data_IF_996468400875
#
_entry.id   IF_996468400875
#
_cell.length_a   1.000
_cell.length_b   1.000
_cell.length_c   1.000
_cell.angle_alpha   90.00
_cell.angle_beta   90.00
_cell.angle_gamma   90.00
#
_symmetry.space_group_name_H-M   'P 1'
#
loop_
_entity.id
_entity.type
_entity.pdbx_description
1 polymer ?
#
# COMPACT_ATOMS: atom_id res chain seq x y z
N UNK A 1 -28.88 -9.98 -51.53
CA UNK A 1 -28.04 -10.65 -50.70
C UNK A 1 -27.03 -10.10 -49.65
N UNK A 2 -26.72 -8.57 -50.17
CA UNK A 2 -25.40 -7.48 -49.97
C UNK A 2 -26.52 -7.03 -48.64
N UNK A 3 -27.37 -6.34 -49.05
CA UNK A 3 -28.31 -5.91 -47.78
C UNK A 3 -28.17 -6.95 -46.45
N UNK A 4 -27.76 -7.85 -45.96
CA UNK A 4 -27.97 -8.40 -44.80
C UNK A 4 -26.65 -8.26 -44.11
N UNK A 5 -25.89 -8.13 -44.41
CA UNK A 5 -24.29 -7.97 -44.24
C UNK A 5 -24.23 -6.88 -43.58
N UNK A 6 -24.87 -5.91 -43.75
CA UNK A 6 -24.66 -4.65 -43.14
C UNK A 6 -25.37 -4.13 -42.17
N UNK A 7 -26.73 -5.02 -41.76
CA UNK A 7 -27.63 -5.51 -40.53
C UNK A 7 -26.52 -5.93 -39.61
N UNK A 8 -25.44 -6.28 -39.73
CA UNK A 8 -24.91 -7.37 -38.01
C UNK A 8 -23.50 -6.31 -38.25
N UNK A 9 -22.74 -5.18 -38.73
CA UNK A 9 -22.11 -4.62 -38.64
C UNK A 9 -22.73 -3.56 -37.67
N UNK A 10 -24.23 -3.59 -37.30
CA UNK A 10 -24.60 -2.46 -36.57
C UNK A 10 -24.92 -2.90 -34.95
N UNK A 11 -24.12 -4.04 -34.63
CA UNK A 11 -24.64 -4.31 -33.24
C UNK A 11 -23.23 -3.00 -32.57
N UNK A 12 -23.56 -2.30 -31.74
CA UNK A 12 -24.01 -1.32 -30.92
C UNK A 12 -23.33 -2.48 -29.40
N UNK A 13 -21.88 -2.47 -29.31
CA UNK A 13 -21.46 -2.91 -28.22
C UNK A 13 -20.48 -1.92 -27.83
N UNK A 14 -21.27 -1.76 -26.71
CA UNK A 14 -19.69 -1.46 -25.42
C UNK A 14 -19.39 -0.40 -25.62
N UNK A 15 -19.54 1.05 -26.54
CA UNK A 15 -18.22 1.70 -25.64
C UNK A 15 -18.46 3.28 -25.63
N UNK A 16 -19.44 3.46 -24.59
CA UNK A 16 -19.00 5.03 -24.16
C UNK A 16 -18.67 5.25 -22.90
N UNK A 17 -17.93 3.71 -21.95
CA UNK A 17 -17.39 4.11 -20.88
C UNK A 17 -15.92 3.89 -20.93
N UNK A 18 -15.16 3.33 -22.16
CA UNK A 18 -14.26 3.01 -22.33
C UNK A 18 -12.95 4.39 -22.97
N UNK A 19 -13.97 4.89 -23.68
CA UNK A 19 -13.46 6.57 -23.78
C UNK A 19 -13.33 7.67 -22.92
N UNK A 20 -14.51 7.40 -21.74
CA UNK A 20 -14.29 8.03 -20.19
C UNK A 20 -12.81 8.00 -19.66
N UNK A 21 -12.69 6.58 -19.89
CA UNK A 21 -11.50 6.17 -18.63
C UNK A 21 -10.12 6.80 -19.37
N UNK A 22 -10.23 6.28 -20.41
CA UNK A 22 -8.53 7.19 -20.89
C UNK A 22 -8.57 8.78 -20.94
N UNK A 23 -9.24 9.24 -21.09
CA UNK A 23 -9.72 10.65 -21.40
C UNK A 23 -9.26 10.98 -19.67
N UNK A 24 -9.93 10.19 -18.88
CA UNK A 24 -9.44 10.27 -17.26
C UNK A 24 -8.37 10.54 -16.59
N UNK A 25 -7.89 9.15 -17.20
CA UNK A 25 -6.18 8.60 -17.37
C UNK A 25 -5.49 10.08 -17.88
N UNK A 26 -5.75 10.35 -18.88
CA UNK A 26 -4.98 11.69 -19.60
C UNK A 26 -5.39 12.95 -19.11
N UNK A 27 -6.30 13.39 -18.63
CA UNK A 27 -6.52 14.64 -17.84
C UNK A 27 -6.00 14.57 -16.35
N UNK A 28 -5.23 13.16 -15.79
CA UNK A 28 -4.63 13.26 -14.16
C UNK A 28 -3.63 13.20 -14.27
N UNK A 29 -2.50 13.33 -15.46
CA UNK A 29 -1.00 12.64 -15.69
C UNK A 29 -0.87 13.88 -15.53
N UNK A 30 -1.13 14.85 -15.46
CA UNK A 30 -0.17 16.33 -14.73
C UNK A 30 0.25 16.40 -13.41
N UNK A 31 -1.39 16.01 -12.72
CA UNK A 31 -1.28 16.48 -11.19
C UNK A 31 -0.70 14.79 -10.83
N UNK A 32 -0.51 13.45 -11.53
CA UNK A 32 0.61 12.34 -11.11
C UNK A 32 1.90 12.63 -11.09
N UNK A 33 2.05 13.73 -12.23
CA UNK A 33 3.31 13.96 -12.48
C UNK A 33 3.98 14.87 -11.18
N UNK A 34 3.16 15.91 -11.36
CA UNK A 34 3.28 16.80 -9.95
C UNK A 34 3.06 16.02 -8.44
N UNK A 35 2.56 14.95 -8.44
CA UNK A 35 2.83 14.48 -7.52
C UNK A 35 4.01 13.83 -6.92
N UNK A 36 4.35 12.89 -7.56
CA UNK A 36 5.45 12.68 -7.76
C UNK A 36 7.19 13.44 -7.78
N UNK A 37 6.66 14.54 -8.33
CA UNK A 37 7.92 15.37 -8.49
C UNK A 37 8.27 16.19 -7.10
N UNK A 38 7.23 16.54 -6.43
CA UNK A 38 6.58 16.79 -5.14
C UNK A 38 7.20 15.54 -4.02
N UNK A 39 7.17 14.47 -4.44
CA UNK A 39 7.46 13.17 -3.16
C UNK A 39 8.49 13.11 -3.42
N UNK A 40 9.25 13.33 -4.38
CA UNK A 40 11.00 12.84 -5.22
C UNK A 40 11.64 13.92 -4.52
N UNK A 41 11.19 15.56 -4.28
CA UNK A 41 11.75 16.26 -4.33
C UNK A 41 11.92 16.28 -2.53
N UNK A 42 11.16 15.86 -1.87
CA UNK A 42 11.30 15.75 -0.20
C UNK A 42 11.79 14.14 0.08
N UNK A 43 11.62 13.21 -0.55
CA UNK A 43 12.06 11.34 -0.11
C UNK A 43 13.43 11.25 -1.33
N UNK A 44 14.27 12.22 -1.24
CA UNK A 44 16.13 12.21 -2.13
C UNK A 44 16.20 10.53 -2.15
N UNK A 45 16.49 10.47 -3.78
CA UNK A 45 16.95 9.27 -3.95
C UNK A 45 16.29 7.92 -4.00
N UNK A 46 14.82 8.01 -3.79
CA UNK A 46 14.08 6.56 -3.58
C UNK A 46 12.52 7.25 -4.59
N UNK A 47 12.78 7.25 -5.76
CA UNK A 47 11.60 7.53 -6.73
C UNK A 47 10.39 6.02 -6.81
N UNK A 48 11.32 4.91 -6.81
CA UNK A 48 10.67 3.65 -6.59
C UNK A 48 9.12 3.29 -5.23
N UNK A 49 10.23 3.97 -4.37
CA UNK A 49 9.34 3.94 -2.87
C UNK A 49 8.01 5.05 -3.27
N UNK A 50 8.31 6.17 -3.63
CA UNK A 50 7.08 7.32 -3.65
C UNK A 50 6.04 6.71 -4.57
N UNK A 51 7.04 5.94 -5.98
CA UNK A 51 6.02 5.38 -6.81
C UNK A 51 4.81 4.43 -6.13
N UNK A 52 5.59 3.52 -5.72
CA UNK A 52 4.70 2.14 -4.70
C UNK A 52 3.98 3.23 -3.38
N UNK A 53 4.20 3.92 -2.80
CA UNK A 53 3.47 4.82 -2.02
C UNK A 53 2.05 5.33 -2.38
N UNK A 54 2.09 5.92 -3.61
CA UNK A 54 1.14 6.82 -4.55
C UNK A 54 0.37 5.66 -5.05
N UNK A 55 0.73 4.54 -5.71
CA UNK A 55 0.37 2.97 -5.93
C UNK A 55 -1.02 2.82 -4.66
N UNK A 56 -0.03 2.58 -3.84
CA UNK A 56 -0.53 2.10 -2.68
C UNK A 56 -2.67 3.44 -2.34
N UNK A 57 -2.23 4.10 -2.61
CA UNK A 57 -3.28 5.38 -1.89
C UNK A 57 -3.59 5.45 -2.77
N UNK A 58 -3.49 4.91 -4.75
CA UNK A 58 -4.44 5.44 -5.38
C UNK A 58 -5.31 3.96 -5.53
N UNK A 59 -4.82 2.55 -5.03
CA UNK A 59 -5.71 1.22 -5.15
C UNK A 59 -6.29 1.02 -3.98
N UNK A 60 -6.67 2.31 -2.86
CA UNK A 60 -7.19 1.85 -1.61
C UNK A 60 -6.50 1.07 -0.60
N UNK A 61 -5.45 0.83 -0.74
CA UNK A 61 -4.98 -0.22 -0.15
C UNK A 61 -4.37 0.67 1.56
N UNK A 62 -3.68 -0.32 2.25
CA UNK A 62 -2.80 0.49 3.45
C UNK A 62 -1.17 0.05 3.20
N UNK A 63 -0.14 0.98 3.82
CA UNK A 63 0.92 0.93 3.84
C UNK A 63 1.84 0.28 5.17
N UNK A 64 2.37 -0.73 5.14
CA UNK A 64 3.54 -0.73 5.93
C UNK A 64 5.19 -0.99 6.00
N UNK A 65 5.61 0.21 6.35
CA UNK A 65 7.21 0.46 6.41
C UNK A 65 7.99 -0.29 7.48
N UNK A 66 8.86 -0.85 7.07
CA UNK A 66 9.70 -1.55 8.09
C UNK A 66 11.32 -1.09 7.28
N UNK A 67 11.72 -0.65 8.45
CA UNK A 67 13.21 0.01 8.35
C UNK A 67 13.64 0.28 9.49
N UNK A 68 15.22 0.29 9.65
CA UNK A 68 16.06 1.32 10.70
C UNK A 68 15.43 2.18 10.77
N UNK A 69 15.32 3.17 12.07
CA UNK A 69 15.28 4.70 12.72
C UNK A 69 15.83 5.51 11.78
N UNK A 70 15.43 6.52 11.50
CA UNK A 70 16.16 7.76 10.75
C UNK A 70 15.46 7.53 8.89
N UNK A 71 15.29 6.36 8.59
CA UNK A 71 14.72 6.08 6.80
C UNK A 71 13.98 7.23 5.93
N UNK A 72 13.63 8.22 6.87
CA UNK A 72 12.00 8.62 5.99
C UNK A 72 11.27 8.44 6.21
N UNK A 73 11.08 7.43 7.25
CA UNK A 73 9.32 7.22 6.91
C UNK A 73 8.51 7.89 7.32
N UNK A 74 8.47 8.91 8.37
CA UNK A 74 7.56 9.83 8.77
C UNK A 74 7.55 10.65 8.23
N UNK A 75 8.63 11.29 7.34
CA UNK A 75 8.82 11.89 6.53
C UNK A 75 7.80 11.70 4.76
N UNK A 76 8.24 10.80 4.50
CA UNK A 76 7.23 9.98 3.58
C UNK A 76 5.71 10.21 3.89
N UNK A 77 4.95 9.66 4.85
CA UNK A 77 3.93 9.72 4.99
C UNK A 77 3.00 11.65 5.56
N UNK A 78 4.01 12.06 6.20
CA UNK A 78 3.88 13.74 6.41
C UNK A 78 3.79 14.03 4.35
N UNK A 79 4.72 13.77 3.84
CA UNK A 79 5.15 14.38 2.26
C UNK A 79 3.77 13.88 1.78
N UNK A 80 3.20 12.70 1.65
CA UNK A 80 1.89 11.87 1.16
C UNK A 80 0.75 13.28 1.38
N UNK A 81 0.55 13.00 3.17
CA UNK A 81 -0.72 14.08 3.38
C UNK A 81 -0.79 15.48 2.96
N UNK A 82 0.69 16.23 2.69
CA UNK A 82 0.80 17.30 2.74
C UNK A 82 0.93 17.69 1.04
N UNK A 83 0.97 16.72 0.34
CA UNK A 83 1.08 16.93 -1.20
C UNK A 83 -0.60 17.05 -1.65
N UNK A 84 -1.36 16.21 -1.19
CA UNK A 84 -2.56 15.74 -1.32
C UNK A 84 -3.86 16.89 -0.49
N UNK A 85 -3.38 16.93 0.04
CA UNK A 85 -4.03 18.01 1.14
C UNK A 85 -5.20 17.48 1.83
N UNK A 86 -4.81 16.11 2.57
CA UNK A 86 -5.28 15.34 3.13
C UNK A 86 -5.28 16.01 5.20
N UNK A 87 -6.19 15.26 6.06
CA UNK A 87 -5.75 15.48 7.08
C UNK A 87 -4.85 14.51 7.42
N UNK A 88 -4.36 14.76 8.64
CA UNK A 88 -2.99 13.92 8.74
C UNK A 88 -2.88 13.60 10.55
N UNK A 89 -2.67 12.60 10.93
CA UNK A 89 -2.39 12.24 12.19
C UNK A 89 -1.12 11.10 12.60
N UNK A 90 -0.24 11.56 13.28
CA UNK A 90 1.23 10.95 14.14
C UNK A 90 0.11 10.47 14.95
N UNK A 91 0.49 8.96 15.26
CA UNK A 91 0.03 8.40 16.66
C UNK A 91 1.36 7.62 16.93
N UNK A 92 1.87 7.92 17.28
CA UNK A 92 3.44 6.99 18.33
C UNK A 92 2.70 5.17 19.00
N UNK A 93 2.98 4.47 18.69
CA UNK A 93 2.51 3.12 19.61
C UNK A 93 3.42 3.17 20.82
N UNK A 94 3.03 2.89 22.12
CA UNK A 94 3.54 2.36 23.19
C UNK A 94 2.93 1.26 23.58
N UNK A 95 3.37 0.70 24.50
CA UNK A 95 2.82 -0.16 25.63
C UNK A 95 1.98 0.18 26.65
N UNK A 96 1.64 1.11 26.59
CA UNK A 96 0.72 1.94 27.58
C UNK A 96 -0.87 2.22 26.67
N UNK A 97 -0.43 2.37 25.07
CA UNK A 97 -1.76 3.06 24.52
C UNK A 97 -2.51 2.11 24.63
N UNK A 98 -4.33 2.63 24.98
CA UNK A 98 -5.53 1.93 24.80
C UNK A 98 -5.89 1.43 22.80
N UNK A 99 -6.68 0.53 23.24
CA UNK A 99 -7.79 0.59 21.70
C UNK A 99 -8.40 2.10 21.39
N UNK A 100 -8.96 2.34 22.82
CA UNK A 100 -9.74 3.75 23.01
C UNK A 100 -9.08 4.77 22.38
N UNK A 101 -7.24 4.80 22.62
CA UNK A 101 -6.71 6.26 22.04
C UNK A 101 -6.74 6.33 21.23
N UNK A 102 -6.53 5.22 19.87
CA UNK A 102 -6.90 4.72 18.44
C UNK A 102 -8.07 5.15 18.15
N UNK A 103 -9.25 4.30 18.71
CA UNK A 103 -10.34 4.52 18.17
C UNK A 103 -11.41 5.95 18.47
N UNK A 104 -10.95 6.31 19.88
CA UNK A 104 -11.88 7.25 20.81
C UNK A 104 -12.99 7.04 21.19
N UNK A 105 -13.27 7.61 22.17
CA UNK A 105 -14.10 7.38 23.76
C UNK A 105 -15.41 8.78 24.23
N UNK A 106 -16.24 8.61 24.87
CA UNK A 106 -17.31 9.28 25.05
C UNK A 106 -16.66 9.73 26.02
N UNK A 107 -16.66 11.51 26.06
CA UNK A 107 -16.78 11.48 27.81
C UNK A 107 -18.24 12.36 28.05
N UNK A 108 -18.66 11.99 29.86
CA UNK A 108 -19.77 12.71 30.02
C UNK A 108 -19.14 14.42 29.93
N UNK A 109 -19.94 15.34 29.07
CA UNK A 109 -19.85 16.73 29.27
C UNK A 109 -20.97 17.03 30.40
N UNK A 110 -20.41 17.71 31.68
CA UNK A 110 -21.26 17.89 32.80
C UNK A 110 -22.31 19.53 32.07
N UNK A 111 -21.73 19.97 31.52
CA UNK A 111 -22.65 21.39 31.43
C UNK A 111 -23.76 21.03 29.93
N UNK A 112 -23.47 19.84 29.06
CA UNK A 112 -24.59 19.63 28.27
C UNK A 112 -25.38 18.33 28.74
N UNK A 113 -25.17 17.75 29.59
CA UNK A 113 -25.41 16.62 30.27
C UNK A 113 -25.34 15.35 29.55
N UNK A 114 -24.65 15.15 28.71
CA UNK A 114 -24.72 14.58 27.29
C UNK A 114 -23.14 13.89 26.99
N UNK A 115 -23.24 12.65 26.44
CA UNK A 115 -21.75 11.85 26.13
C UNK A 115 -21.12 12.55 24.66
N UNK A 116 -20.08 13.91 25.08
CA UNK A 116 -19.74 13.88 23.84
C UNK A 116 -18.34 12.40 23.07
N UNK A 117 -18.33 12.55 22.19
CA UNK A 117 -17.36 11.55 21.15
C UNK A 117 -16.19 12.55 21.32
N UNK A 118 -15.34 12.22 21.79
CA UNK A 118 -14.15 12.47 21.42
C UNK A 118 -13.23 11.62 20.25
N UNK A 119 -13.03 11.84 19.03
CA UNK A 119 -12.70 11.00 17.93
C UNK A 119 -11.03 10.35 18.33
N UNK A 120 -10.84 9.76 17.79
CA UNK A 120 -9.66 8.99 17.66
C UNK A 120 -8.59 9.50 16.46
N UNK A 121 -7.44 9.55 16.29
CA UNK A 121 -6.78 9.19 15.40
C UNK A 121 -7.07 8.87 14.18
N UNK A 122 -7.21 7.63 14.12
CA UNK A 122 -7.98 7.03 12.79
C UNK A 122 -9.18 8.08 12.20
N UNK A 123 -9.90 8.95 12.50
CA UNK A 123 -10.73 9.60 11.83
C UNK A 123 -10.25 10.83 11.10
N UNK A 124 -8.80 10.69 10.50
CA UNK A 124 -8.29 11.27 9.50
C UNK A 124 -7.81 10.85 8.10
N UNK A 125 -7.85 11.40 7.25
CA UNK A 125 -7.90 10.66 5.76
C UNK A 125 -6.43 9.99 5.95
N UNK A 126 -5.06 10.42 6.63
CA UNK A 126 -4.13 9.63 6.71
C UNK A 126 -3.77 9.50 8.10
N UNK A 127 -3.51 8.17 8.62
CA UNK A 127 -2.58 7.81 9.50
C UNK A 127 -1.62 7.20 9.62
N UNK A 128 -0.31 7.98 10.52
CA UNK A 128 0.64 7.20 10.73
C UNK A 128 0.62 6.53 12.03
N UNK A 129 0.75 5.28 11.87
CA UNK A 129 0.75 4.28 13.40
C UNK A 129 2.36 4.13 13.38
N UNK A 130 3.03 4.49 13.92
CA UNK A 130 4.62 4.93 13.94
C UNK A 130 4.77 3.68 15.01
N UNK A 131 5.55 2.96 14.35
CA UNK A 131 6.32 1.53 15.79
C UNK A 131 4.95 0.71 16.19
N UNK A 132 3.89 0.41 15.10
CA UNK A 132 2.87 -0.53 15.59
C UNK A 132 3.18 -1.69 16.20
N UNK A 133 4.44 -2.30 16.13
CA UNK A 133 5.21 -3.46 17.01
C UNK A 133 5.17 -3.40 18.41
N UNK A 134 4.97 -1.75 19.08
CA UNK A 134 5.15 -1.78 20.30
C UNK A 134 3.96 -1.75 21.12
N UNK A 135 2.79 -1.43 20.50
CA UNK A 135 1.76 -1.41 21.07
C UNK A 135 1.18 -2.90 21.81
N UNK A 136 0.33 -3.60 22.61
CA UNK A 136 -0.89 -4.51 22.78
C UNK A 136 -0.99 -5.04 21.36
N UNK A 137 -1.33 -6.32 21.71
CA UNK A 137 -1.86 -6.66 20.56
C UNK A 137 -3.42 -6.12 20.41
N UNK A 138 -3.97 -6.13 21.34
CA UNK A 138 -5.60 -5.61 21.63
C UNK A 138 -5.22 -4.64 20.88
N UNK A 139 -4.66 -3.23 21.41
CA UNK A 139 -4.46 -1.88 20.72
C UNK A 139 -3.76 -1.57 19.47
N UNK A 140 -3.13 -2.69 18.77
CA UNK A 140 -2.76 -3.40 17.21
C UNK A 140 -4.11 -3.54 16.63
N UNK A 141 -4.87 -4.66 17.21
CA UNK A 141 -6.55 -5.13 16.39
C UNK A 141 -7.20 -4.21 16.16
N UNK A 142 -7.40 -2.83 17.01
CA UNK A 142 -8.61 -1.89 17.13
C UNK A 142 -8.16 -1.31 15.79
N UNK A 143 -6.84 -0.88 15.70
CA UNK A 143 -6.53 -0.34 14.26
C UNK A 143 -6.31 -1.16 12.96
N UNK A 144 -6.22 -2.34 13.16
CA UNK A 144 -6.57 -3.29 11.86
C UNK A 144 -7.92 -3.34 11.60
N UNK A 145 -8.91 -3.68 12.53
CA UNK A 145 -10.16 -3.82 12.45
C UNK A 145 -11.00 -2.65 12.09
N UNK A 146 -10.65 -1.43 12.17
CA UNK A 146 -10.99 0.08 11.63
C UNK A 146 -10.51 0.18 10.09
N UNK A 147 -9.07 -0.62 9.74
CA UNK A 147 -8.81 -0.58 8.84
C UNK A 147 -9.52 -1.50 7.43
N UNK A 148 -9.55 -2.84 8.53
CA UNK A 148 -10.70 -3.83 6.88
C UNK A 148 -12.37 -3.47 7.29
N UNK A 149 -12.30 -2.70 8.08
CA UNK A 149 -14.00 -2.64 8.10
C UNK A 149 -14.60 -1.14 8.00
N UNK A 150 -13.59 -0.43 7.48
CA UNK A 150 -13.84 1.50 6.79
C UNK A 150 -14.47 2.14 8.24
N UNK A 151 -15.14 1.45 9.14
CA UNK A 151 -15.87 2.02 10.63
C UNK A 151 -15.35 1.45 11.94
N UNK A 152 -16.04 2.03 12.76
CA UNK A 152 -15.84 1.71 14.19
C UNK A 152 -16.80 2.30 15.32
N UNK A 153 -16.96 0.93 15.78
CA UNK A 153 -18.80 1.24 17.37
C UNK A 153 -17.68 1.90 18.21
N UNK A 154 -18.51 2.67 19.05
CA UNK A 154 -18.09 3.20 19.99
C UNK A 154 -19.49 3.39 21.02
N UNK A 155 -19.45 2.75 21.98
CA UNK A 155 -20.90 2.85 22.94
C UNK A 155 -21.83 2.45 22.40
N UNK A 156 -21.75 1.35 21.09
CA UNK A 156 -23.04 0.85 20.57
C UNK A 156 -23.66 2.02 19.04
N UNK A 157 -22.73 2.79 18.98
CA UNK A 157 -22.70 3.91 17.87
C UNK A 157 -21.81 3.63 17.02
N UNK A 158 -22.05 3.50 15.81
CA UNK A 158 -21.14 2.52 14.59
C UNK A 158 -20.81 4.10 14.00
N UNK A 159 -20.00 4.61 13.60
CA UNK A 159 -19.21 5.60 13.11
C UNK A 159 -18.16 4.83 11.69
N UNK A 160 -18.75 5.81 10.74
CA UNK A 160 -17.64 5.40 9.57
C UNK A 160 -16.45 6.38 9.65
N UNK A 161 -15.59 5.84 9.03
CA UNK A 161 -13.90 6.66 8.43
C UNK A 161 -14.03 7.47 7.59
N UNK A 162 -12.66 8.60 7.76
CA UNK A 162 -13.32 9.73 6.49
C UNK A 162 -12.70 8.83 5.13
N UNK A 163 -13.62 9.25 3.97
CA UNK A 163 -12.52 8.89 2.51
C UNK A 163 -11.85 9.71 1.82
N UNK A 164 -10.84 9.50 1.39
CA UNK A 164 -9.86 8.30 1.47
C UNK A 164 -9.75 7.97 2.84
N UNK A 165 -9.42 6.66 3.57
CA UNK A 165 -9.22 6.28 4.29
C UNK A 165 -7.65 5.46 4.27
N UNK A 166 -6.39 6.12 5.21
CA UNK A 166 -4.87 5.72 4.52
C UNK A 166 -4.02 5.54 5.60
N UNK A 167 -3.90 4.50 5.79
CA UNK A 167 -2.89 4.19 7.04
C UNK A 167 -1.37 3.38 7.03
N UNK A 168 -0.53 4.38 7.31
CA UNK A 168 0.95 3.90 7.26
C UNK A 168 1.04 3.14 8.27
N UNK A 169 1.37 2.26 8.82
CA UNK A 169 2.04 1.83 10.14
C UNK A 169 4.11 1.57 9.70
N UNK A 170 4.50 1.82 10.48
CA UNK A 170 6.07 1.68 10.55
C UNK A 170 6.14 0.51 11.62
N UNK A 171 7.58 -0.30 11.60
CA UNK A 171 7.74 -1.18 12.24
C UNK A 171 9.26 -1.13 12.32
N UNK A 172 9.87 -1.58 13.73
CA UNK A 172 11.05 -1.62 13.48
C UNK A 172 11.26 -3.15 13.51
N UNK A 173 12.34 -3.58 13.41
CA UNK A 173 13.13 -4.78 13.51
C UNK A 173 12.66 -5.14 14.72
N UNK A 174 12.66 -6.62 15.36
CA UNK A 174 12.47 -7.26 16.25
C UNK A 174 13.01 -8.36 17.06
N UNK A 175 14.46 -6.93 16.71
CA UNK A 175 15.38 -6.87 17.90
C UNK A 175 15.45 -6.45 19.31
N UNK A 176 14.17 -5.45 19.35
CA UNK A 176 14.64 -4.27 20.79
C UNK A 176 12.98 -5.69 21.60
N UNK A 177 13.76 -5.60 22.48
CA UNK A 177 12.61 -5.52 23.86
C UNK A 177 11.81 -4.82 24.16
N UNK A 178 10.72 -5.49 24.43
CA UNK A 178 9.20 -4.66 24.22
C UNK A 178 8.28 -4.62 23.16
N UNK A 179 8.82 -5.52 21.91
CA UNK A 179 7.96 -5.36 20.43
C UNK A 179 7.02 -6.87 20.68
N UNK A 180 5.64 -6.49 19.90
CA UNK A 180 5.12 -7.68 19.73
C UNK A 180 4.70 -7.54 18.25
N UNK A 181 5.39 -8.55 17.61
CA UNK A 181 5.15 -8.60 16.21
C UNK A 181 3.72 -8.40 16.06
N UNK A 182 3.30 -8.34 14.59
CA UNK A 182 1.79 -8.37 13.93
C UNK A 182 1.96 -9.63 13.42
N UNK A 183 0.60 -10.34 13.75
CA UNK A 183 0.23 -12.04 13.24
C UNK A 183 -0.07 -12.13 11.60
N UNK A 184 0.39 -13.07 10.95
CA UNK A 184 0.56 -12.72 10.10
C UNK A 184 -0.91 -12.51 9.19
N UNK A 185 -1.81 -13.06 10.23
CA UNK A 185 -3.56 -12.52 9.55
C UNK A 185 -3.32 -11.25 9.66
N UNK A 186 -3.39 -10.39 11.07
CA UNK A 186 -2.72 -9.04 10.79
C UNK A 186 -1.94 -8.68 9.95
N UNK A 187 -0.83 -8.65 9.22
CA UNK A 187 -0.47 -8.03 8.16
C UNK A 187 -0.50 -8.41 6.65
N UNK A 188 -1.30 -9.51 6.54
CA UNK A 188 -1.93 -9.46 5.33
C UNK A 188 -3.19 -8.48 5.28
N UNK A 189 -3.42 -7.82 6.38
CA UNK A 189 -4.11 -6.75 6.24
C UNK A 189 -3.58 -5.25 5.80
N UNK A 190 -2.50 -5.17 5.16
CA UNK A 190 -1.80 -3.99 4.70
C UNK A 190 -1.18 -4.62 2.68
N UNK A 191 -1.49 -3.60 2.01
CA UNK A 191 -1.58 -4.22 1.00
C UNK A 191 -0.13 -4.22 0.64
N UNK A 192 0.59 -2.81 0.29
CA UNK A 192 2.22 -3.53 0.80
C UNK A 192 3.11 -3.13 2.10
N UNK A 193 4.40 -3.84 1.60
CA UNK A 193 5.09 -3.59 2.63
C UNK A 193 6.43 -2.83 1.53
N UNK A 194 7.05 -1.95 2.10
CA UNK A 194 8.19 -1.51 1.36
C UNK A 194 9.19 -1.27 2.74
N UNK A 195 10.49 -1.15 2.12
CA UNK A 195 11.44 -0.93 2.97
C UNK A 195 12.37 0.32 2.04
N UNK A 196 12.33 1.38 2.82
CA UNK A 196 12.89 3.03 2.10
C UNK A 196 14.81 2.48 2.07
N UNK A 197 15.64 2.24 2.70
CA UNK A 197 16.62 1.29 3.02
C UNK A 197 17.38 2.72 3.05
N UNK A 198 18.75 2.98 3.48
CA UNK A 198 19.67 3.84 3.35
C UNK A 198 19.46 4.98 1.84
N UNK A 199 19.91 6.29 2.01
CA UNK A 199 19.94 6.99 0.69
C UNK A 199 21.41 6.73 0.30
N UNK A 200 21.44 7.17 -1.39
CA UNK A 200 22.45 7.08 -1.82
C UNK A 200 23.38 8.47 -1.67
N UNK A 201 24.60 8.31 -1.95
CA UNK A 201 25.72 9.27 -1.45
C UNK A 201 24.93 10.84 -2.35
N UNK A 202 24.72 10.98 -3.44
CA UNK A 202 24.10 12.43 -3.82
C UNK A 202 23.11 12.37 -3.08
N UNK A 203 22.13 11.55 -2.71
CA UNK A 203 20.82 12.06 -1.48
C UNK A 203 21.49 12.78 -0.53
N UNK A 204 22.44 11.68 0.02
CA UNK A 204 22.38 12.11 1.70
C UNK A 204 23.45 13.18 1.49
N UNK A 205 24.27 13.51 0.40
CA UNK A 205 24.78 15.03 0.29
C UNK A 205 23.96 16.23 0.16
N UNK A 206 22.82 15.86 -0.53
CA UNK A 206 21.90 17.04 -0.83
C UNK A 206 20.96 17.14 0.64
N UNK A 207 20.48 16.12 1.09
CA UNK A 207 20.08 16.01 2.47
C UNK A 207 21.09 17.01 3.78
N UNK A 208 22.12 16.78 3.85
CA UNK A 208 22.96 17.29 4.72
C UNK A 208 22.85 18.59 4.41
N UNK A 209 23.43 19.51 2.98
CA UNK A 209 23.16 21.02 2.22
C UNK A 209 21.95 21.24 2.29
N UNK A 210 20.88 20.37 2.25
CA UNK A 210 18.90 21.20 2.91
C UNK A 210 19.46 21.47 4.08
N UNK A 211 19.54 20.40 5.05
CA UNK A 211 19.38 20.50 6.24
C UNK A 211 20.52 22.06 6.88
N UNK A 212 21.13 21.91 6.53
CA UNK A 212 22.08 23.15 6.56
C UNK A 212 21.41 25.08 6.61
N UNK A 213 20.58 24.67 4.98
CA UNK A 213 19.68 26.20 4.64
C UNK A 213 18.21 26.01 5.45
N UNK A 214 17.86 24.87 6.16
CA UNK A 214 16.73 24.61 6.78
C UNK A 214 16.90 25.06 8.51
N UNK A 215 18.42 24.92 8.69
CA UNK A 215 19.17 25.98 10.42
C UNK A 215 18.40 27.27 10.39
N UNK A 216 18.97 27.94 8.84
CA UNK A 216 18.98 29.61 9.10
C UNK A 216 17.84 29.68 8.52
N UNK A 217 16.46 29.28 8.61
CA UNK A 217 15.19 29.37 8.45
C UNK A 217 14.48 28.73 9.74
N UNK A 218 14.33 29.87 11.00
CA UNK A 218 14.09 29.63 12.44
C UNK A 218 13.02 28.13 12.44
N UNK A 219 13.62 27.01 13.30
CA UNK A 219 12.49 25.93 13.59
C UNK A 219 10.90 26.32 14.24
N UNK A 220 10.48 26.55 13.67
CA UNK A 220 9.15 27.17 13.97
C UNK A 220 8.06 25.61 13.41
N UNK A 221 7.59 24.95 14.13
CA UNK A 221 6.15 23.98 13.27
C UNK A 221 5.47 24.30 12.24
N UNK A 222 4.98 23.97 11.63
CA UNK A 222 3.86 24.04 10.50
C UNK A 222 3.93 24.62 9.38
N UNK A 223 5.19 25.51 9.44
CA UNK A 223 5.60 26.13 8.05
C UNK A 223 6.26 26.08 6.95
N UNK A 224 5.77 24.98 6.00
CA UNK A 224 5.88 25.22 4.46
C UNK A 224 3.96 25.18 3.81
N UNK A 225 4.34 26.24 3.03
CA UNK A 225 3.20 26.39 2.30
C UNK A 225 3.45 25.69 1.35
N UNK A 226 3.07 24.12 1.42
CA UNK A 226 3.40 23.44 0.19
C UNK A 226 2.07 23.39 -0.48
N UNK A 227 2.13 23.84 -2.15
CA UNK A 227 1.42 23.79 -2.74
C UNK A 227 0.43 22.21 -2.61
N UNK A 228 -0.75 22.08 -2.44
CA UNK A 228 -1.96 21.36 -2.25
C UNK A 228 -1.82 20.82 -4.13
N UNK A 229 -1.57 19.76 -4.25
CA UNK A 229 -1.67 20.03 -5.98
C UNK A 229 -3.01 19.26 -6.31
N UNK A 230 -3.71 18.75 -5.58
CA UNK A 230 -5.31 17.96 -5.77
C UNK A 230 -5.78 18.35 -4.31
N UNK A 231 -7.18 18.03 -4.96
CA UNK A 231 -8.17 18.08 -3.36
C UNK A 231 -8.54 16.55 -3.45
N UNK A 232 -9.23 16.43 -2.45
CA UNK A 232 -9.87 15.32 -2.08
C UNK A 232 -10.87 14.84 -2.91
N UNK A 233 -11.52 15.14 -3.79
CA UNK A 233 -12.50 15.03 -4.51
C UNK A 233 -11.72 14.27 -5.55
N UNK A 234 -10.89 15.34 -6.02
CA UNK A 234 -10.08 15.01 -7.11
C UNK A 234 -9.29 13.39 -6.87
N UNK A 235 -8.82 13.21 -5.72
CA UNK A 235 -8.17 12.39 -5.40
C UNK A 235 -8.94 10.71 -5.56
N UNK A 236 -10.65 11.25 -5.04
CA UNK A 236 -11.95 10.24 -5.16
C UNK A 236 -11.87 9.75 -7.03
N UNK A 237 -11.91 10.58 -7.52
CA UNK A 237 -12.37 10.49 -8.81
C UNK A 237 -11.11 9.66 -9.41
N UNK A 238 -9.48 10.13 -9.23
CA UNK A 238 -8.43 9.06 -9.69
C UNK A 238 -8.58 7.81 -9.04
N UNK A 239 -9.17 7.53 -7.80
CA UNK A 239 -8.88 6.18 -7.12
C UNK A 239 -10.59 5.43 -7.99
N UNK A 240 -11.61 6.34 -8.38
CA UNK A 240 -12.53 5.33 -9.00
C UNK A 240 -11.82 5.26 -10.84
N UNK A 241 -11.34 5.87 -11.16
CA UNK A 241 -10.68 5.40 -12.91
C UNK A 241 -9.99 4.34 -12.24
N UNK A 242 -9.07 4.64 -11.43
CA UNK A 242 -8.09 3.00 -11.18
C UNK A 242 -8.42 1.85 -10.86
N UNK A 243 -9.74 2.13 -10.70
CA UNK A 243 -11.03 0.11 -10.34
C UNK A 243 -11.12 0.08 -12.15
N UNK A 244 -11.60 1.38 -12.50
CA UNK A 244 -11.88 0.75 -14.20
C UNK A 244 -11.07 0.92 -15.53
N UNK A 245 -9.52 0.64 -14.88
CA UNK A 245 -8.76 0.06 -16.11
C UNK A 245 -8.34 -1.06 -15.88
N UNK A 246 -8.64 -1.15 -17.79
CA UNK A 246 -9.15 -2.44 -17.87
C UNK A 246 -7.55 -3.83 -17.81
N UNK A 247 -7.99 -4.75 -17.99
CA UNK A 247 -7.41 -5.94 -17.39
C UNK A 247 -7.76 -6.88 -18.10
N UNK A 248 -6.84 -7.78 -19.39
CA UNK A 248 -6.98 -8.49 -19.98
C UNK A 248 -7.04 -10.03 -19.01
N UNK A 249 -7.32 -10.98 -19.95
CA UNK A 249 -7.63 -12.52 -18.73
C UNK A 249 -6.42 -12.67 -19.24
N UNK A 250 -4.83 -12.61 -20.09
CA UNK A 250 -3.79 -13.02 -20.17
C UNK A 250 -3.11 -12.38 -18.50
N UNK A 251 -3.44 -11.10 -18.37
CA UNK A 251 -3.03 -10.42 -16.78
C UNK A 251 -3.34 -11.49 -15.81
N UNK A 252 -4.78 -11.80 -15.80
CA UNK A 252 -5.12 -12.26 -14.48
C UNK A 252 -4.76 -13.89 -14.53
N UNK A 253 -4.72 -14.62 -15.70
CA UNK A 253 -4.01 -15.39 -15.60
C UNK A 253 -2.79 -15.77 -15.07
N UNK A 254 -1.81 -14.76 -15.40
CA UNK A 254 -0.61 -14.70 -15.17
C UNK A 254 -0.62 -14.42 -12.81
N UNK A 255 -1.53 -13.38 -12.82
CA UNK A 255 -1.75 -13.43 -11.41
C UNK A 255 -2.13 -14.70 -10.77
N UNK A 256 -3.07 -15.10 -11.41
CA UNK A 256 -3.51 -16.55 -11.07
C UNK A 256 -1.73 -17.70 -10.95
N UNK A 257 -1.45 -17.43 -11.78
CA UNK A 257 -0.27 -18.33 -12.13
C UNK A 257 0.54 -18.17 -10.80
N UNK A 258 1.06 -16.76 -10.78
CA UNK A 258 2.13 -16.56 -9.56
C UNK A 258 1.61 -16.92 -8.46
N UNK A 259 0.01 -16.90 -8.11
CA UNK A 259 -0.23 -17.27 -6.89
C UNK A 259 -0.39 -18.64 -6.51
N UNK A 260 -0.53 -19.72 -8.14
CA UNK A 260 -0.73 -21.02 -7.70
C UNK A 260 0.78 -21.25 -7.38
N UNK A 261 2.04 -21.12 -8.36
CA UNK A 261 3.21 -21.74 -7.73
C UNK A 261 3.40 -21.11 -6.47
N UNK A 262 3.26 -20.41 -5.70
CA UNK A 262 2.83 -20.41 -4.33
C UNK A 262 2.83 -21.38 -3.49
N UNK A 263 1.27 -21.73 -4.08
CA UNK A 263 0.45 -23.10 -3.17
C UNK A 263 0.88 -24.43 -3.84
N UNK A 264 1.57 -24.29 -4.72
CA UNK A 264 2.10 -25.68 -5.32
C UNK A 264 3.39 -25.95 -4.28
N UNK A 265 4.00 -25.27 -4.06
CA UNK A 265 5.29 -25.36 -2.74
C UNK A 265 4.20 -26.14 -1.25
N UNK A 266 3.08 -25.32 -1.06
CA UNK A 266 3.11 -26.01 0.23
C UNK A 266 1.78 -27.73 0.08
N UNK A 267 1.24 -27.68 -0.86
CA UNK A 267 0.55 -28.79 -1.43
C UNK A 267 0.85 -30.76 -1.63
N UNK A 268 2.45 -30.09 -1.91
CA UNK A 268 3.06 -31.10 -2.24
C UNK A 268 5.10 -32.14 -1.20
N UNK A 269 3.95 -31.24 -0.30
CA UNK A 269 4.53 -32.43 1.29
C UNK A 269 4.44 -34.12 1.37
N UNK A 270 4.37 -34.48 0.17
CA UNK A 270 4.16 -35.88 0.01
C UNK A 270 4.51 -36.55 -0.99
N UNK A 271 4.85 -35.54 -2.09
CA UNK A 271 5.28 -36.21 -3.64
C UNK A 271 6.69 -36.14 -3.68
N UNK A 272 7.83 -36.91 -3.77
CA UNK A 272 9.27 -36.41 -3.79
C UNK A 272 9.59 -36.32 -5.52
N UNK A 273 8.52 -35.21 -5.76
CA UNK A 273 9.00 -34.60 -7.39
C UNK A 273 8.67 -33.26 -7.44
N UNK A 274 10.03 -32.29 -7.21
CA UNK A 274 9.73 -31.15 -8.49
C UNK A 274 11.08 -30.14 -7.71
N UNK A 275 11.57 -29.98 -8.74
CA UNK A 275 13.28 -29.40 -8.67
C UNK A 275 12.45 -27.97 -8.05
N UNK A 276 11.56 -27.49 -7.74
CA UNK A 276 11.24 -26.06 -7.77
C UNK A 276 11.39 -25.97 -5.93
N UNK A 277 12.34 -26.05 -4.91
CA UNK A 277 11.78 -25.62 -3.57
C UNK A 277 11.25 -24.83 -3.00
N UNK A 278 10.52 -23.90 -3.61
CA UNK A 278 9.98 -22.60 -3.45
C UNK A 278 9.44 -23.05 -1.84
N UNK A 279 9.62 -23.86 -0.99
CA UNK A 279 9.07 -23.81 0.30
C UNK A 279 8.59 -22.55 0.97
N UNK A 280 7.36 -21.90 0.74
CA UNK A 280 7.04 -20.77 0.94
C UNK A 280 5.61 -20.39 1.63
N UNK A 281 4.71 -19.87 2.34
CA UNK A 281 3.52 -20.11 2.88
C UNK A 281 2.69 -19.33 1.84
N UNK A 282 1.09 -20.33 1.19
CA UNK A 282 0.67 -19.85 0.08
C UNK A 282 -0.01 -18.59 0.31
N UNK A 283 0.11 -17.99 -1.14
CA UNK A 283 -0.25 -16.42 -1.42
C UNK A 283 -1.96 -16.59 -0.78
N UNK A 284 -2.59 -15.79 -0.02
CA UNK A 284 -3.92 -16.01 0.05
C UNK A 284 -4.83 -14.95 -1.38
N UNK A 285 -6.07 -15.24 -1.35
CA UNK A 285 -7.26 -14.16 -2.71
C UNK A 285 -6.71 -13.46 -2.29
N UNK A 286 -6.61 -13.25 -0.90
CA UNK A 286 -6.45 -11.55 -0.68
C UNK A 286 -5.10 -10.84 -1.52
N UNK A 287 -4.14 -11.65 -1.79
CA UNK A 287 -2.69 -11.20 -2.29
C UNK A 287 -2.75 -10.83 -3.36
N UNK A 288 -3.58 -11.90 -4.59
CA UNK A 288 -4.24 -11.80 -5.63
C UNK A 288 -4.97 -10.38 -5.66
N UNK A 289 -5.98 -10.20 -5.19
CA UNK A 289 -6.88 -9.09 -5.19
C UNK A 289 -5.62 -7.83 -4.83
N UNK A 290 -5.22 -7.54 -4.13
CA UNK A 290 -3.78 -6.77 -3.84
C UNK A 290 -2.93 -6.40 -4.92
N UNK A 291 -2.72 -7.49 -5.66
CA UNK A 291 -1.72 -7.57 -6.75
C UNK A 291 -2.19 -6.88 -7.86
N UNK A 292 -3.90 -6.75 -8.30
CA UNK A 292 -4.64 -6.75 -9.50
C UNK A 292 -4.68 -5.26 -8.84
N UNK A 293 -5.63 -4.74 -7.80
CA UNK A 293 -5.59 -3.27 -7.20
C UNK A 293 -4.10 -2.66 -7.98
N UNK A 294 -3.33 -2.76 -7.44
CA UNK A 294 -1.53 -2.61 -7.00
C UNK A 294 -1.10 -2.06 -8.75
N UNK A 295 -1.33 -3.19 -9.75
CA UNK A 295 -1.01 -3.21 -10.96
C UNK A 295 -1.71 -1.99 -11.82
N UNK A 296 -2.86 -2.05 -11.19
CA UNK A 296 -4.15 -0.80 -12.21
C UNK A 296 -3.84 0.35 -11.74
N UNK A 297 -2.95 0.82 -10.46
CA UNK A 297 -2.42 1.89 -9.85
C UNK A 297 -1.41 2.22 -10.45
N UNK A 298 -0.54 1.25 -10.72
CA UNK A 298 0.90 1.27 -11.94
C UNK A 298 0.59 1.56 -13.14
N UNK A 299 -0.53 1.12 -13.32
CA UNK A 299 -0.87 1.55 -15.27
C UNK A 299 -1.52 2.84 -14.97
N UNK A 300 -2.35 3.42 -14.13
CA UNK A 300 -2.70 4.68 -14.16
C UNK A 300 -1.36 5.43 -13.73
N UNK A 301 -0.78 5.45 -13.10
CA UNK A 301 0.77 6.10 -12.44
C UNK A 301 1.43 6.16 -13.98
N UNK A 302 1.36 5.23 -14.74
CA UNK A 302 2.39 5.34 -16.21
C UNK A 302 1.36 6.13 -17.73
N UNK A 303 0.19 6.71 -16.91
CA UNK A 303 -0.69 6.90 -18.35
C UNK A 303 -1.43 5.99 -18.95
N UNK A 304 -1.59 5.06 -18.33
CA UNK A 304 -2.20 3.89 -19.45
C UNK A 304 -3.30 3.25 -18.43
N UNK A 305 -4.36 3.31 -19.45
CA UNK A 305 -5.64 2.77 -19.41
C UNK A 305 -6.26 1.14 -19.43
N UNK A 306 -5.02 0.56 -19.25
CA UNK A 306 -4.91 -0.60 -19.56
C UNK A 306 -3.62 -1.61 -18.60
N UNK A 307 -3.83 -2.66 -18.55
CA UNK A 307 -2.59 -3.26 -17.09
C UNK A 307 -1.68 -3.95 -18.09
N UNK A 308 -0.13 -3.69 -17.63
CA UNK A 308 0.60 -4.98 -18.76
C UNK A 308 1.44 -5.94 -17.92
N UNK A 309 1.82 -6.81 -17.93
CA UNK A 309 2.31 -7.84 -16.95
C UNK A 309 3.57 -7.03 -15.72
N UNK A 310 4.31 -6.12 -16.87
CA UNK A 310 5.76 -5.22 -16.30
C UNK A 310 4.84 -4.57 -14.74
N UNK A 311 3.94 -4.30 -14.92
CA UNK A 311 2.77 -3.24 -13.53
C UNK A 311 2.73 -4.62 -12.58
N UNK A 312 2.33 -6.08 -12.68
CA UNK A 312 2.45 -6.65 -11.81
C UNK A 312 3.43 -6.97 -11.03
N UNK A 313 4.94 -7.29 -11.92
CA UNK A 313 6.01 -7.62 -11.56
C UNK A 313 6.45 -6.77 -10.79
N UNK A 314 6.32 -5.04 -11.54
CA UNK A 314 6.93 -3.70 -10.64
C UNK A 314 6.38 -4.06 -8.99
N UNK A 315 4.63 -4.23 -8.65
CA UNK A 315 4.13 -4.14 -7.36
C UNK A 315 4.34 -5.60 -7.00
N UNK A 316 4.71 -6.27 -7.48
CA UNK A 316 4.51 -8.21 -6.69
C UNK A 316 5.42 -8.15 -5.05
N UNK A 317 6.97 -7.66 -5.68
CA UNK A 317 7.60 -7.54 -4.20
C UNK A 317 7.16 -7.16 -3.07
N UNK A 318 6.38 -5.70 -3.21
CA UNK A 318 5.79 -4.76 -2.36
C UNK A 318 5.32 -5.51 -1.87
N UNK A 319 3.83 -6.41 -2.52
CA UNK A 319 2.66 -6.56 -2.21
C UNK A 319 2.80 -8.11 -1.88
N UNK A 320 3.73 -8.77 -2.22
CA UNK A 320 3.75 -10.53 -2.21
C UNK A 320 4.60 -10.37 -0.73
N UNK A 321 5.79 -10.52 -0.29
CA UNK A 321 7.59 -10.26 0.30
C UNK A 321 6.87 -10.61 1.98
N UNK A 322 5.66 -9.78 2.08
CA UNK A 322 5.05 -10.13 3.68
C UNK A 322 4.25 -11.34 3.64
N UNK A 323 3.62 -11.72 2.70
CA UNK A 323 2.84 -12.74 2.16
C UNK A 323 3.59 -14.48 2.48
N UNK A 324 4.73 -14.33 1.99
CA UNK A 324 5.97 -14.91 1.54
C UNK A 324 6.86 -15.94 2.32
N UNK A 325 6.34 -15.74 3.81
CA UNK A 325 7.35 -16.06 4.46
C UNK A 325 7.96 -17.86 4.86
N UNK A 326 9.18 -18.11 5.21
CA UNK A 326 9.52 -19.33 4.88
C UNK A 326 9.03 -19.96 6.65
N UNK A 327 8.94 -21.02 6.79
CA UNK A 327 9.11 -21.57 8.11
C UNK A 327 10.35 -21.33 8.52
N UNK A 328 10.19 -21.21 10.42
CA UNK A 328 11.14 -20.47 10.62
C UNK A 328 12.66 -21.54 11.19
N UNK A 329 12.23 -22.99 11.01
CA UNK A 329 13.17 -24.18 10.67
C UNK A 329 13.91 -24.04 9.91
N UNK A 330 13.84 -23.61 8.63
CA UNK A 330 14.50 -23.29 7.17
C UNK A 330 15.21 -22.34 7.47
N UNK A 331 14.85 -21.23 7.65
CA UNK A 331 15.31 -19.63 8.03
C UNK A 331 17.13 -19.94 8.12
N UNK A 332 17.31 -20.65 9.48
CA UNK A 332 18.73 -20.66 9.69
C UNK A 332 19.44 -21.96 8.31
N UNK A 333 19.07 -22.77 7.67
CA UNK A 333 19.33 -23.33 6.66
C UNK A 333 19.76 -22.01 5.39
N UNK A 334 18.81 -20.93 5.04
CA UNK A 334 19.17 -20.54 3.86
C UNK A 334 20.04 -19.08 4.05
N UNK A 335 20.49 -18.82 5.42
CA UNK A 335 20.96 -17.42 5.52
C UNK A 335 22.43 -17.55 4.92
N UNK A 336 23.06 -18.47 4.61
CA UNK A 336 24.62 -18.93 3.87
C UNK A 336 24.24 -18.97 2.15
N UNK A 337 23.21 -19.16 1.47
CA UNK A 337 23.30 -19.32 0.34
C UNK A 337 22.24 -19.04 -0.67
N UNK A 338 21.51 -17.80 -0.34
CA UNK A 338 20.48 -17.40 -1.86
C UNK A 338 20.70 -15.70 -1.02
N UNK A 339 20.99 -14.79 -1.82
CA UNK A 339 20.10 -13.46 -1.69
C UNK A 339 19.18 -12.98 -2.30
N UNK A 340 18.81 -13.98 -3.22
CA UNK A 340 17.47 -13.47 -4.13
C UNK A 340 16.17 -13.55 -2.69
N UNK A 341 15.38 -12.71 -2.88
CA UNK A 341 14.05 -12.71 -2.28
C UNK A 341 13.13 -13.72 -3.02
N UNK A 342 12.76 -14.55 -2.02
CA UNK A 342 11.42 -15.48 -2.50
C UNK A 342 10.58 -15.15 -3.52
N UNK A 343 9.85 -13.61 -3.34
CA UNK A 343 9.58 -12.49 -4.18
C UNK A 343 9.39 -13.56 -5.51
N UNK A 344 11.08 -13.03 -5.83
CA UNK A 344 11.71 -13.30 -7.40
C UNK A 344 11.92 -14.07 -7.90
N UNK A 345 12.40 -15.52 -6.59
CA UNK A 345 12.31 -16.57 -7.63
C UNK A 345 10.81 -17.05 -8.29
N UNK A 346 9.85 -16.17 -7.23
CA UNK A 346 8.14 -16.73 -7.78
C UNK A 346 8.13 -15.47 -9.00
N UNK A 347 8.33 -14.86 -9.45
CA UNK A 347 8.60 -14.33 -10.75
C UNK A 347 8.80 -14.78 -11.67
N UNK A 348 10.55 -15.33 -11.58
CA UNK A 348 11.44 -15.61 -12.64
C UNK A 348 10.91 -17.08 -12.87
N UNK A 349 9.90 -17.48 -12.20
CA UNK A 349 9.45 -19.00 -12.34
C UNK A 349 8.19 -18.99 -13.27
N UNK A 350 7.87 -17.63 -13.43
CA UNK A 350 6.43 -17.93 -14.14
C UNK A 350 6.79 -17.00 -15.34
N UNK A 351 6.44 -17.92 -16.79
CA UNK A 351 6.36 -17.36 -18.10
C UNK A 351 5.44 -16.16 -18.29
N UNK A 352 5.19 -14.94 -18.86
CA UNK A 352 4.41 -14.07 -18.59
C UNK A 352 3.72 -14.42 -19.81
N UNK A 353 4.09 -15.29 -20.98
CA UNK A 353 3.26 -15.28 -22.58
C UNK A 353 2.82 -17.17 -22.57
N UNK A 354 3.43 -17.82 -20.99
CA UNK A 354 2.75 -19.00 -20.69
C UNK A 354 2.04 -19.33 -19.70
N UNK A 355 0.93 -18.34 -18.99
CA UNK A 355 1.06 -18.52 -17.84
C UNK A 355 0.32 -19.72 -16.50
N UNK A 356 -0.16 -20.59 -17.36
CA UNK A 356 -1.20 -21.47 -16.46
C UNK A 356 -0.24 -23.03 -17.20
N UNK A 357 0.38 -22.96 -17.99
CA UNK A 357 1.13 -23.98 -18.58
C UNK A 357 2.08 -24.64 -17.98
N UNK A 358 2.05 -25.41 -16.58
CA UNK A 358 2.91 -26.37 -15.82
C UNK A 358 2.78 -27.61 -15.70
#
# INVERSE_FOLDING_TARGET
>A
MIKRLLTLLNRRFFMPQISSVINQVQASQHAITAMLTALESIILGKPKACRLALACLLAQGHLLIEDLPGMGKTTLAHALAATLGLRYQRTQFTNDLLPADIVGFSIFDKETKRFKLHKGPIFNQVVLADEINRASPKTQSALLEAMAEHQVSIDGITYELPEPFFVIATQNPLFHAGTYPLPESQLDRFMMRLSLGFPDINAEKKMLLNATERTQQTPSGDNAERAVIITEQALRVMQNVVTQIHVSNEVIDYIIALSHVSRRAYTQQGSQQSDLEINCKPLSPRASKALLQAAKAMAFIDSRDYVLPDDVQAVFYAVCQHRLEIHPNQQLARSSTNNNSLANQVLNSVDVINPLFY
#
